data_IF_959979172538
#
_entry.id   IF_959979172538
#
_cell.length_a   1.000
_cell.length_b   1.000
_cell.length_c   1.000
_cell.angle_alpha   90.00
_cell.angle_beta   90.00
_cell.angle_gamma   90.00
#
_symmetry.space_group_name_H-M   'P 1'
#
loop_
_entity.id
_entity.type
_entity.pdbx_description
1 polymer ?
#
# COMPACT_ATOMS: atom_id res chain seq x y z
N UNK A 1 4.35 -9.46 34.47
CA UNK A 1 4.25 -9.57 33.03
C UNK A 1 5.14 -9.12 31.92
N UNK A 2 6.14 -9.25 31.15
CA UNK A 2 7.03 -8.49 30.30
C UNK A 2 6.38 -8.25 29.22
N UNK A 3 6.46 -6.78 28.83
CA UNK A 3 5.78 -5.88 27.99
C UNK A 3 6.94 -5.67 26.22
N UNK A 4 6.12 -5.96 25.47
CA UNK A 4 6.47 -5.93 24.05
C UNK A 4 7.87 -4.30 24.50
N UNK A 5 7.63 -3.78 24.86
CA UNK A 5 8.47 -2.38 25.47
C UNK A 5 9.77 -2.46 26.49
N UNK A 6 9.08 -3.40 26.73
CA UNK A 6 10.89 -3.41 28.23
C UNK A 6 11.88 -4.18 27.16
N UNK A 7 11.65 -4.80 25.54
CA UNK A 7 12.97 -5.57 24.98
C UNK A 7 13.43 -4.42 24.81
N UNK A 8 14.81 -4.94 24.44
CA UNK A 8 15.71 -4.04 24.04
C UNK A 8 15.49 -3.61 22.15
N UNK A 9 15.62 -2.54 21.85
CA UNK A 9 15.54 -1.72 20.69
C UNK A 9 15.51 -2.50 19.94
N UNK A 10 16.51 -3.43 19.66
CA UNK A 10 17.15 -4.24 18.47
C UNK A 10 16.32 -5.88 18.40
N UNK A 11 15.78 -5.84 19.43
CA UNK A 11 15.10 -6.91 19.41
C UNK A 11 13.21 -6.49 19.16
N UNK A 12 12.80 -5.63 19.26
CA UNK A 12 11.78 -4.93 18.55
C UNK A 12 11.95 -5.20 17.48
N UNK A 13 12.85 -3.98 16.99
CA UNK A 13 13.47 -4.05 15.28
C UNK A 13 13.18 -5.27 14.56
N UNK A 14 13.73 -6.46 15.56
CA UNK A 14 13.47 -7.84 14.64
C UNK A 14 12.10 -8.07 14.31
N UNK A 15 11.75 -8.15 15.17
CA UNK A 15 10.60 -8.05 15.49
C UNK A 15 8.91 -7.29 14.72
N UNK A 16 9.28 -6.08 14.89
CA UNK A 16 8.82 -5.56 13.55
C UNK A 16 8.96 -5.81 12.02
N UNK A 17 10.03 -5.99 11.60
CA UNK A 17 10.73 -6.45 10.42
C UNK A 17 9.67 -7.69 10.07
N UNK A 18 9.92 -8.92 10.95
CA UNK A 18 8.62 -9.85 11.31
C UNK A 18 7.79 -9.64 10.51
N UNK A 19 7.26 -9.08 11.16
CA UNK A 19 5.43 -8.97 11.36
C UNK A 19 5.11 -7.80 10.90
N UNK A 20 5.87 -6.56 10.09
CA UNK A 20 5.48 -5.61 9.25
C UNK A 20 5.32 -5.99 7.91
N UNK A 21 4.43 -6.53 7.12
CA UNK A 21 4.26 -6.95 6.08
C UNK A 21 3.19 -6.23 4.98
N UNK A 22 3.44 -4.87 4.60
CA UNK A 22 2.62 -4.24 4.04
C UNK A 22 1.87 -4.67 2.72
N UNK A 23 2.48 -5.74 2.22
CA UNK A 23 2.21 -6.51 0.89
C UNK A 23 1.11 -7.14 0.85
N UNK A 24 1.15 -7.68 2.17
CA UNK A 24 -0.16 -8.77 2.63
C UNK A 24 -1.66 -8.03 1.94
N UNK A 25 -2.05 -6.58 2.04
CA UNK A 25 -2.78 -6.03 1.11
C UNK A 25 -3.24 -6.50 -0.29
N UNK A 26 -2.91 -7.41 -1.00
CA UNK A 26 -3.03 -8.03 -1.95
C UNK A 26 -3.57 -9.37 -1.91
N UNK A 27 -3.32 -10.26 -0.82
CA UNK A 27 -4.29 -11.50 -0.49
C UNK A 27 -6.04 -10.58 -0.20
N UNK A 28 -6.15 -9.40 0.20
CA UNK A 28 -7.60 -8.95 0.45
C UNK A 28 -8.33 -8.32 -1.26
N UNK A 29 -7.55 -8.10 -1.99
CA UNK A 29 -7.32 -8.28 -3.71
C UNK A 29 -8.03 -9.47 -4.02
N UNK A 30 -7.16 -10.86 -3.59
CA UNK A 30 -7.89 -11.80 -3.95
C UNK A 30 -9.00 -12.44 -3.49
N UNK A 31 -9.12 -12.05 -2.43
CA UNK A 31 -10.70 -12.00 -1.27
C UNK A 31 -12.00 -11.54 -2.14
N UNK A 32 -12.00 -10.25 -2.66
CA UNK A 32 -12.64 -10.07 -3.22
C UNK A 32 -12.75 -10.15 -4.71
N UNK A 33 -12.06 -10.91 -5.08
CA UNK A 33 -12.52 -11.55 -6.62
C UNK A 33 -12.82 -12.83 -6.62
N UNK A 34 -13.53 -13.66 -5.21
CA UNK A 34 -13.86 -14.65 -4.81
C UNK A 34 -15.32 -14.44 -4.42
N UNK A 35 -16.18 -14.20 -4.77
CA UNK A 35 -17.69 -13.73 -4.25
C UNK A 35 -18.11 -14.99 -3.23
N UNK A 36 -17.18 -15.38 -2.84
CA UNK A 36 -17.80 -16.70 -2.05
C UNK A 36 -18.11 -16.31 -0.26
N UNK A 37 -17.62 -14.98 0.40
CA UNK A 37 -17.87 -14.86 1.52
C UNK A 37 -19.22 -14.05 1.87
N UNK A 38 -20.32 -14.05 1.74
CA UNK A 38 -21.16 -13.28 2.12
C UNK A 38 -21.75 -13.66 3.49
N UNK A 39 -20.63 -13.16 4.49
CA UNK A 39 -21.32 -13.03 5.93
C UNK A 39 -22.83 -12.37 6.57
N UNK A 40 -23.54 -13.50 6.87
CA UNK A 40 -25.27 -13.15 6.79
C UNK A 40 -24.87 -12.01 8.83
N UNK A 41 -24.88 -10.87 8.18
CA UNK A 41 -24.52 -9.56 8.91
C UNK A 41 -25.57 -8.21 8.84
N UNK A 42 -26.51 -7.75 9.49
CA UNK A 42 -27.11 -6.31 9.15
C UNK A 42 -25.99 -5.14 9.57
N UNK A 43 -26.74 -4.35 9.65
CA UNK A 43 -25.75 -3.48 10.20
C UNK A 43 -25.79 -3.15 11.91
N UNK A 44 -24.63 -2.82 11.86
CA UNK A 44 -23.92 -2.84 13.03
C UNK A 44 -24.48 -1.73 13.96
N UNK A 45 -25.50 -1.02 13.39
CA UNK A 45 -26.30 0.29 13.72
C UNK A 45 -27.36 0.41 14.50
N UNK A 46 -27.52 -1.05 14.47
CA UNK A 46 -29.00 -0.98 15.28
C UNK A 46 -28.76 -1.76 16.66
N UNK A 47 -27.20 -1.93 16.83
CA UNK A 47 -26.55 -2.27 18.51
C UNK A 47 -26.56 -1.26 18.94
N UNK A 48 -27.29 -1.21 20.62
CA UNK A 48 -27.21 0.31 21.12
C UNK A 48 -26.08 0.53 22.00
N UNK A 49 -24.96 1.25 21.36
CA UNK A 49 -23.80 1.65 22.15
C UNK A 49 -23.48 1.53 23.58
N UNK A 50 -22.86 0.91 24.81
CA UNK A 50 -22.62 1.12 25.86
C UNK A 50 -22.18 2.86 25.95
N UNK A 51 -22.74 3.18 26.89
CA UNK A 51 -21.99 4.89 27.22
C UNK A 51 -20.98 4.23 28.31
N UNK A 52 -19.63 4.28 27.73
CA UNK A 52 -18.27 4.09 28.36
C UNK A 52 -17.90 5.68 28.99
N UNK A 53 -17.11 5.58 30.27
CA UNK A 53 -16.53 7.11 30.91
C UNK A 53 -15.26 6.90 30.02
N UNK A 54 -14.98 8.28 29.88
CA UNK A 54 -14.25 8.73 28.92
C UNK A 54 -12.73 8.27 29.69
N UNK A 55 -11.58 7.94 29.66
CA UNK A 55 -10.60 7.81 30.10
C UNK A 55 -10.24 6.92 28.90
N UNK A 56 -8.73 7.45 28.73
CA UNK A 56 -8.16 6.58 27.42
C UNK A 56 -7.40 5.76 28.03
N UNK A 57 -7.74 3.80 27.72
CA UNK A 57 -7.33 2.77 27.92
C UNK A 57 -5.71 2.71 27.76
N UNK A 58 -4.76 2.48 29.22
CA UNK A 58 -3.68 2.18 28.23
C UNK A 58 -2.67 1.65 27.82
N UNK A 59 -3.57 1.11 26.49
CA UNK A 59 -3.86 0.09 25.99
C UNK A 59 -3.10 0.83 24.52
N UNK A 60 -4.36 2.03 24.54
CA UNK A 60 -3.96 2.95 23.44
C UNK A 60 -3.06 3.36 23.25
N UNK A 61 -2.52 4.06 24.66
CA UNK A 61 -1.13 5.01 24.84
C UNK A 61 0.01 4.08 24.93
N UNK A 62 0.67 2.91 24.65
CA UNK A 62 1.21 2.10 24.70
C UNK A 62 0.94 1.80 22.98
N UNK A 63 0.21 1.24 22.46
CA UNK A 63 -0.34 1.09 20.89
C UNK A 63 0.35 2.23 20.26
N UNK A 64 -0.05 3.59 20.72
CA UNK A 64 0.53 5.38 20.19
C UNK A 64 2.25 4.24 20.31
N UNK A 65 2.83 4.52 21.33
CA UNK A 65 4.89 4.52 21.09
C UNK A 65 4.90 3.41 20.53
N UNK A 66 4.20 1.78 20.66
CA UNK A 66 4.62 0.89 19.76
C UNK A 66 4.37 1.71 17.67
N UNK A 67 3.45 2.18 17.81
CA UNK A 67 3.28 2.88 16.26
C UNK A 67 3.80 3.51 15.72
N UNK A 68 4.38 4.48 16.82
CA UNK A 68 5.53 5.89 16.23
C UNK A 68 6.84 4.69 16.05
N UNK A 69 7.30 3.88 16.64
CA UNK A 69 8.52 3.43 16.55
C UNK A 69 8.57 1.86 15.44
N UNK A 70 6.91 1.51 15.19
CA UNK A 70 7.27 0.63 13.85
C UNK A 70 7.01 1.53 12.51
N UNK A 71 6.10 2.79 13.03
CA UNK A 71 5.61 3.41 11.66
C UNK A 71 7.19 3.92 10.36
N UNK A 72 8.29 3.98 11.48
CA UNK A 72 9.82 4.15 10.96
C UNK A 72 10.00 3.71 10.08
N UNK A 73 10.10 2.00 11.02
CA UNK A 73 10.67 1.05 9.56
C UNK A 73 9.80 0.48 8.69
N UNK A 74 8.36 0.87 8.92
CA UNK A 74 7.41 0.56 7.84
C UNK A 74 7.29 1.12 6.46
N UNK A 75 7.70 2.80 6.53
CA UNK A 75 7.99 3.48 5.56
C UNK A 75 9.22 3.12 4.60
N UNK A 76 9.99 2.21 4.80
CA UNK A 76 11.80 1.81 4.60
C UNK A 76 11.16 0.76 3.95
N UNK A 77 9.94 -0.11 4.47
CA UNK A 77 9.85 -1.67 3.83
C UNK A 77 9.27 -1.59 2.04
N UNK A 78 10.09 -1.69 1.00
CA UNK A 78 9.39 -1.45 -0.57
C UNK A 78 7.79 -2.00 -0.44
N UNK A 79 7.24 -0.95 -0.96
CA UNK A 79 5.84 -1.21 -1.48
C UNK A 79 5.34 -1.20 -2.29
N UNK A 80 5.07 -3.28 -3.05
CA UNK A 80 4.63 -3.42 -4.14
C UNK A 80 3.10 -2.61 -4.50
N UNK A 81 3.12 -1.80 -5.36
CA UNK A 81 1.75 -1.54 -6.05
C UNK A 81 1.19 -1.95 -6.78
N UNK A 82 0.30 -3.06 -6.92
CA UNK A 82 -0.39 -3.58 -8.19
C UNK A 82 -1.93 -2.95 -8.39
N UNK A 83 -2.28 -3.05 -9.85
CA UNK A 83 -3.25 -2.58 -9.87
C UNK A 83 -4.86 -2.60 -9.17
N UNK A 84 -5.65 -1.79 -8.93
CA UNK A 84 -6.87 -1.88 -7.56
C UNK A 84 -7.74 -2.82 -8.92
N UNK A 85 -8.55 -3.72 -8.14
CA UNK A 85 -9.63 -4.66 -8.90
C UNK A 85 -10.55 -3.90 -9.41
N UNK A 86 -10.86 -3.92 -10.91
CA UNK A 86 -12.18 -3.36 -11.42
C UNK A 86 -13.36 -3.24 -10.73
N UNK A 87 -13.52 -4.32 -9.85
CA UNK A 87 -15.16 -4.28 -9.29
C UNK A 87 -15.16 -5.02 -8.38
N UNK A 88 -15.36 -4.58 -7.18
CA UNK A 88 -16.68 -5.56 -6.52
C UNK A 88 -17.27 -4.64 -5.50
N UNK A 89 -18.71 -4.28 -5.09
CA UNK A 89 -19.32 -3.58 -3.95
C UNK A 89 -19.99 -2.19 -4.99
N UNK A 90 -21.19 -1.85 -5.15
CA UNK A 90 -22.04 -0.69 -5.66
C UNK A 90 -21.46 -0.26 -6.78
N UNK A 91 -21.19 -0.73 -8.10
CA UNK A 91 -20.59 0.23 -9.31
C UNK A 91 -19.40 1.35 -9.39
N UNK A 92 -18.72 0.99 -8.16
CA UNK A 92 -17.60 1.89 -7.86
C UNK A 92 -16.30 1.45 -8.06
N UNK A 93 -15.42 2.58 -8.95
CA UNK A 93 -14.02 1.88 -9.35
C UNK A 93 -13.53 1.95 -7.77
N UNK A 94 -13.19 0.78 -7.40
CA UNK A 94 -12.18 0.88 -5.94
C UNK A 94 -10.82 1.63 -6.26
N UNK A 95 -10.50 2.15 -4.84
CA UNK A 95 -9.62 3.22 -4.91
C UNK A 95 -8.18 2.46 -4.02
N UNK A 96 -6.87 2.76 -4.45
CA UNK A 96 -6.02 2.14 -3.96
C UNK A 96 -5.81 2.33 -2.22
N UNK A 97 -6.56 3.96 -1.65
CA UNK A 97 -6.99 4.70 -0.62
C UNK A 97 -8.05 3.80 0.14
N UNK A 98 -9.00 2.70 -0.23
CA UNK A 98 -9.51 2.20 0.11
C UNK A 98 -8.87 1.24 1.26
N UNK A 99 -7.91 0.93 0.89
CA UNK A 99 -6.52 -0.32 1.48
C UNK A 99 -5.77 0.13 1.64
N UNK A 100 -4.90 1.28 1.45
CA UNK A 100 -3.70 1.85 1.84
C UNK A 100 -3.82 3.66 2.71
N UNK A 101 -4.00 3.63 3.26
CA UNK A 101 -4.24 5.36 4.17
C UNK A 101 -3.54 6.11 2.78
N UNK A 102 -3.34 7.20 2.45
CA UNK A 102 -2.99 8.17 1.43
C UNK A 102 -1.77 8.54 2.61
N UNK A 103 -1.66 8.91 3.77
CA UNK A 103 -0.86 9.39 4.77
C UNK A 103 0.46 8.65 4.38
N UNK A 104 0.19 7.28 4.38
CA UNK A 104 1.27 5.68 4.35
C UNK A 104 1.52 5.80 3.00
N UNK A 105 1.13 6.26 2.08
CA UNK A 105 1.29 6.27 0.56
C UNK A 105 2.45 7.17 0.69
N UNK A 106 2.12 8.56 0.62
CA UNK A 106 2.98 9.55 0.99
C UNK A 106 4.37 9.74 1.45
N UNK A 107 4.11 8.84 2.47
CA UNK A 107 5.57 8.66 3.17
C UNK A 107 6.40 7.74 3.67
N UNK A 108 5.64 6.21 2.25
CA UNK A 108 6.80 5.44 1.62
C UNK A 108 8.12 5.74 0.99
N UNK A 109 9.13 5.68 1.33
CA UNK A 109 10.87 5.51 0.72
C UNK A 109 10.50 4.60 -0.46
N UNK A 110 10.51 3.44 -0.70
CA UNK A 110 10.21 3.45 -2.03
C UNK A 110 9.10 2.46 -2.23
N UNK A 111 8.90 3.19 -3.57
CA UNK A 111 7.77 2.27 -4.44
C UNK A 111 7.94 1.64 -5.59
N UNK A 112 6.57 0.19 -5.63
CA UNK A 112 7.42 -0.45 -6.65
C UNK A 112 5.45 -0.78 -7.15
N UNK A 113 5.64 -0.30 -8.78
CA UNK A 113 4.61 -0.06 -9.41
C UNK A 113 4.33 -1.44 -10.11
N UNK A 114 3.61 -2.19 -10.16
CA UNK A 114 3.64 -3.94 -10.94
C UNK A 114 2.17 -3.69 -11.87
N UNK A 115 2.45 -3.47 -13.18
CA UNK A 115 1.40 -2.99 -14.01
C UNK A 115 1.45 -4.04 -15.34
N UNK A 116 0.56 -4.73 -14.94
CA UNK A 116 -0.04 -5.51 -16.35
C UNK A 116 -0.35 -5.18 -17.33
N UNK A 117 -1.02 -3.80 -17.49
CA UNK A 117 -1.88 -3.06 -18.02
C UNK A 117 -1.68 -1.54 -17.54
N UNK A 118 -1.98 -0.65 -18.69
CA UNK A 118 -1.86 0.69 -18.48
C UNK A 118 -3.08 1.34 -17.56
N UNK A 119 -3.30 0.96 -16.25
CA UNK A 119 -4.72 1.59 -15.67
C UNK A 119 -4.27 3.43 -15.46
N UNK A 120 -4.38 3.66 -16.49
CA UNK A 120 -4.09 5.24 -16.52
C UNK A 120 -5.23 5.98 -15.03
N UNK A 121 -6.20 5.51 -14.63
CA UNK A 121 -6.93 6.17 -13.33
C UNK A 121 -5.86 5.58 -11.89
N UNK A 122 -5.70 4.59 -11.82
CA UNK A 122 -5.08 4.04 -11.01
C UNK A 122 -3.40 4.60 -11.00
N UNK A 123 -2.78 4.54 -11.73
CA UNK A 123 -1.27 5.80 -11.89
C UNK A 123 -1.08 6.89 -11.51
N UNK A 124 -2.49 7.78 -12.44
CA UNK A 124 -2.80 8.82 -12.25
C UNK A 124 -3.28 9.15 -10.57
N UNK A 125 -3.81 8.97 -9.93
CA UNK A 125 -4.33 8.95 -8.49
C UNK A 125 -2.85 8.46 -7.73
N UNK A 126 -2.02 7.66 -7.94
CA UNK A 126 -1.26 7.42 -6.99
C UNK A 126 -0.07 8.73 -7.20
N UNK A 127 -0.16 9.09 -8.58
CA UNK A 127 1.27 10.28 -8.92
C UNK A 127 0.07 11.69 -8.17
N UNK A 128 -0.98 11.45 -8.58
CA UNK A 128 -1.99 12.69 -7.26
C UNK A 128 -1.22 12.71 -5.84
N UNK A 129 -1.67 11.51 -5.22
CA UNK A 129 -1.39 11.65 -4.00
C UNK A 129 0.10 11.82 -3.41
N UNK A 130 0.82 11.15 -4.46
CA UNK A 130 2.50 11.55 -4.17
C UNK A 130 2.75 12.85 -4.60
N UNK A 131 1.76 13.47 -5.38
CA UNK A 131 2.27 15.35 -5.71
C UNK A 131 1.83 15.98 -4.55
N UNK A 132 0.80 15.72 -3.54
CA UNK A 132 0.56 16.52 -2.51
C UNK A 132 2.03 16.31 -1.15
N UNK A 133 2.21 15.38 -1.01
CA UNK A 133 3.41 15.17 0.53
C UNK A 133 4.25 13.65 -0.18
N UNK A 134 5.22 14.29 -0.35
CA UNK A 134 6.33 13.61 -1.12
C UNK A 134 7.53 13.05 -0.39
N UNK A 135 7.22 11.49 0.60
CA UNK A 135 8.74 11.11 0.97
C UNK A 135 9.58 9.91 0.42
N UNK A 136 9.05 9.65 -1.05
CA UNK A 136 9.17 9.11 -2.04
C UNK A 136 11.12 9.56 -2.63
N UNK A 137 11.90 8.40 -2.42
CA UNK A 137 13.54 8.44 -2.74
C UNK A 137 13.09 7.78 -4.05
N UNK A 138 12.63 6.56 -4.66
CA UNK A 138 12.83 6.09 -5.81
C UNK A 138 11.17 5.42 -5.99
N UNK A 139 11.28 4.88 -7.09
CA UNK A 139 9.90 4.60 -7.68
C UNK A 139 10.57 3.64 -8.54
N UNK A 140 9.99 2.45 -8.85
CA UNK A 140 10.64 1.18 -9.84
C UNK A 140 9.17 1.00 -10.28
N UNK A 141 9.48 0.88 -11.61
CA UNK A 141 7.90 0.47 -12.52
C UNK A 141 8.55 -0.49 -13.42
N UNK A 142 7.97 -1.83 -13.08
CA UNK A 142 7.47 -2.94 -13.68
C UNK A 142 6.56 -2.97 -14.78
N UNK A 143 6.64 -3.20 -16.03
CA UNK A 143 5.77 -3.22 -17.40
C UNK A 143 6.12 -4.60 -18.37
N UNK A 144 4.79 -4.94 -19.10
CA UNK A 144 5.01 -6.10 -19.97
C UNK A 144 6.02 -5.67 -20.67
N UNK A 145 6.93 -6.63 -21.62
CA UNK A 145 7.39 -6.18 -23.09
C UNK A 145 6.58 -6.34 -24.30
N UNK A 146 5.38 -6.78 -24.05
CA UNK A 146 4.49 -7.32 -25.48
C UNK A 146 3.09 -6.75 -25.33
N UNK A 147 3.29 -5.45 -24.62
CA UNK A 147 2.03 -4.66 -25.09
C UNK A 147 2.28 -3.05 -24.83
N UNK A 148 3.26 -2.81 -25.54
CA UNK A 148 3.73 -1.28 -25.77
C UNK A 148 2.63 -0.46 -26.66
N UNK A 149 2.09 -1.41 -27.40
CA UNK A 149 1.72 -0.17 -28.47
C UNK A 149 0.24 0.32 -28.09
N UNK A 150 -0.35 0.21 -26.59
CA UNK A 150 -1.70 0.99 -26.40
C UNK A 150 -1.57 2.59 -25.94
N UNK A 151 -1.91 3.43 -26.35
CA UNK A 151 -2.29 4.55 -26.07
C UNK A 151 -2.59 4.95 -24.81
N UNK A 152 -3.12 4.06 -23.64
CA UNK A 152 -2.97 4.06 -22.49
C UNK A 152 -1.38 4.39 -22.10
N UNK A 153 -0.55 3.74 -22.38
CA UNK A 153 0.81 3.16 -22.19
C UNK A 153 1.60 4.40 -22.05
N UNK A 154 1.14 5.19 -23.47
CA UNK A 154 1.96 6.55 -23.67
C UNK A 154 1.59 7.53 -22.83
N UNK A 155 0.28 7.62 -22.49
CA UNK A 155 0.03 8.72 -21.34
C UNK A 155 0.63 8.59 -19.87
N UNK A 156 0.51 7.19 -19.70
CA UNK A 156 1.17 6.82 -17.86
C UNK A 156 2.36 7.13 -18.04
N UNK A 157 3.52 6.75 -19.08
CA UNK A 157 4.51 6.96 -19.72
C UNK A 157 4.98 8.67 -19.39
N UNK A 158 4.83 9.41 -19.98
CA UNK A 158 4.82 10.86 -20.43
C UNK A 158 4.61 11.17 -18.89
N UNK A 159 3.56 10.46 -18.11
CA UNK A 159 3.25 11.76 -16.79
C UNK A 159 4.02 10.97 -15.77
N UNK A 160 4.87 9.67 -15.82
CA UNK A 160 5.78 8.92 -14.67
C UNK A 160 7.45 9.71 -15.50
N UNK A 161 7.34 10.06 -16.64
CA UNK A 161 8.74 10.48 -17.11
C UNK A 161 8.35 12.27 -16.12
N UNK A 162 7.27 12.80 -16.29
CA UNK A 162 7.47 14.33 -15.91
C UNK A 162 7.43 14.04 -14.53
N UNK A 163 6.89 12.66 -13.86
CA UNK A 163 7.04 13.08 -12.14
C UNK A 163 8.56 12.55 -11.93
N UNK A 164 9.22 11.83 -13.09
CA UNK A 164 10.56 11.77 -12.90
C UNK A 164 12.05 12.77 -12.51
N UNK A 165 11.30 13.92 -13.02
CA UNK A 165 12.12 15.47 -12.35
C UNK A 165 11.94 15.86 -11.10
N UNK A 166 10.64 14.87 -10.24
CA UNK A 166 10.99 14.89 -8.45
C UNK A 166 11.55 13.79 -7.82
N UNK A 167 11.52 12.35 -8.37
CA UNK A 167 11.36 11.31 -7.92
C UNK A 167 12.10 10.36 -8.56
N UNK A 168 13.43 9.82 -8.71
CA UNK A 168 14.14 8.69 -9.03
C UNK A 168 12.86 7.44 -9.75
N UNK A 169 12.72 7.39 -10.83
CA UNK A 169 12.06 6.12 -11.44
C UNK A 169 12.46 5.66 -12.22
N UNK A 170 12.84 4.35 -12.26
CA UNK A 170 13.29 3.28 -13.32
C UNK A 170 12.41 2.58 -13.61
N UNK A 171 12.72 2.39 -14.97
CA UNK A 171 12.05 1.45 -15.74
C UNK A 171 12.15 0.15 -16.18
N UNK A 172 11.41 -0.82 -15.85
CA UNK A 172 11.40 -2.51 -15.74
C UNK A 172 11.33 -3.10 -16.73
N UNK A 173 11.25 -3.56 -17.83
CA UNK A 173 10.73 -4.47 -18.92
C UNK A 173 11.07 -6.01 -18.26
N UNK A 174 10.01 -7.00 -18.38
CA UNK A 174 9.60 -7.76 -17.37
C UNK A 174 8.57 -8.56 -18.58
N UNK A 175 8.49 -9.93 -18.50
CA UNK A 175 7.65 -10.85 -19.24
C UNK A 175 6.27 -10.88 -18.64
N UNK A 176 6.42 -11.23 -17.03
CA UNK A 176 5.06 -11.00 -15.99
C UNK A 176 5.39 -10.03 -15.16
N UNK A 177 5.17 -9.03 -14.41
CA UNK A 177 5.49 -7.89 -13.81
C UNK A 177 4.99 -8.22 -12.52
N UNK A 178 4.01 -9.06 -12.35
CA UNK A 178 3.11 -9.63 -10.95
C UNK A 178 4.30 -10.96 -10.62
N UNK A 179 5.37 -11.45 -11.22
CA UNK A 179 5.57 -12.34 -10.69
C UNK A 179 7.10 -11.96 -10.36
N UNK A 180 7.71 -10.84 -10.94
CA UNK A 180 9.22 -10.80 -10.71
C UNK A 180 9.56 -10.56 -9.03
N UNK A 181 10.44 -10.99 -8.22
CA UNK A 181 11.05 -10.68 -6.90
C UNK A 181 11.55 -10.16 -7.18
N UNK A 182 11.47 -8.71 -6.46
CA UNK A 182 12.04 -7.66 -6.64
C UNK A 182 13.39 -7.34 -6.31
N UNK A 183 14.53 -7.15 -7.24
CA UNK A 183 15.90 -7.46 -7.21
C UNK A 183 16.41 -6.67 -6.16
N UNK A 184 17.13 -7.47 -5.13
CA UNK A 184 17.31 -6.88 -4.33
C UNK A 184 18.60 -5.36 -4.64
N UNK A 185 18.47 -4.58 -5.15
CA UNK A 185 19.75 -3.61 -5.18
C UNK A 185 20.77 -3.63 -4.19
N UNK A 186 21.79 -4.25 -4.44
CA UNK A 186 22.84 -4.50 -3.48
C UNK A 186 23.38 -2.89 -3.52
#
# INVERSE_FOLDING_TARGET
MASLLDLPAEIRLMIYTCLLKPNEYVKSYRKLKDPESSAKGGPLCAIPRPYVKRYTPSILLLNKKIATEALHYLYQIPLNLYGTPSTYFAMRQMDITEFISEHYLQRIHHGVLRLNHANKHFVLSILDIWGAENRLERLDVYRPKTQLDNQHWKVVESRLSTFSSVVPVVFHEVDNPLKVEATRAT
#
